data_IF_063033259851
#
_entry.id   IF_063033259851
#
_cell.length_a   1.000
_cell.length_b   1.000
_cell.length_c   1.000
_cell.angle_alpha   90.00
_cell.angle_beta   90.00
_cell.angle_gamma   90.00
#
_symmetry.space_group_name_H-M   'P 1'
#
loop_
_entity.id
_entity.type
_entity.pdbx_description
1 polymer ?
#
# COMPACT_ATOMS: atom_id res chain seq x y z
N UNK A 1 29.25 -10.33 -15.57
CA UNK A 1 29.96 -8.71 -16.16
C UNK A 1 28.67 -8.30 -14.97
N UNK A 2 29.15 -7.90 -13.80
CA UNK A 2 28.22 -6.98 -12.47
C UNK A 2 28.23 -5.83 -12.75
N UNK A 3 26.82 -5.79 -13.78
CA UNK A 3 25.98 -4.20 -13.60
C UNK A 3 26.12 -3.72 -12.36
N UNK A 4 26.98 -2.27 -12.63
CA UNK A 4 26.90 -1.62 -11.72
C UNK A 4 25.51 -1.04 -10.76
N UNK A 5 25.58 -1.17 -9.69
CA UNK A 5 25.34 -0.74 -8.28
C UNK A 5 25.21 0.19 -7.81
N UNK A 6 24.74 1.32 -8.48
CA UNK A 6 24.55 2.94 -8.13
C UNK A 6 23.47 2.95 -7.10
N UNK A 7 24.13 3.44 -5.87
CA UNK A 7 23.38 3.61 -4.58
C UNK A 7 22.26 4.67 -4.79
N UNK A 8 22.24 5.59 -5.96
CA UNK A 8 21.10 6.70 -6.35
C UNK A 8 19.90 5.53 -6.34
N UNK A 9 19.86 5.14 -7.35
CA UNK A 9 18.97 4.11 -8.01
C UNK A 9 18.27 3.54 -7.07
N UNK A 10 19.11 2.55 -6.32
CA UNK A 10 18.55 1.99 -5.09
C UNK A 10 17.68 2.36 -4.08
N UNK A 11 18.28 4.25 -3.48
CA UNK A 11 17.62 4.94 -2.77
C UNK A 11 16.50 5.40 -3.38
N UNK A 12 16.46 5.06 -4.65
CA UNK A 12 15.03 6.25 -5.81
C UNK A 12 14.12 4.86 -5.57
N UNK A 13 14.85 3.85 -6.51
CA UNK A 13 13.84 2.19 -5.73
C UNK A 13 12.98 2.55 -4.16
N UNK A 14 14.06 2.70 -3.53
CA UNK A 14 13.16 2.56 -2.06
C UNK A 14 12.24 3.61 -1.75
N UNK A 15 12.47 4.87 -1.99
CA UNK A 15 11.59 5.97 -2.25
C UNK A 15 10.63 5.74 -3.11
N UNK A 16 9.96 5.02 -4.19
CA UNK A 16 9.06 5.06 -5.10
C UNK A 16 8.18 3.95 -4.06
N UNK A 17 8.88 2.73 -3.71
CA UNK A 17 8.24 1.81 -2.82
C UNK A 17 7.34 2.30 -2.11
N UNK A 18 7.82 3.36 -1.11
CA UNK A 18 7.53 4.07 0.60
C UNK A 18 6.39 4.89 -0.39
N UNK A 19 6.46 6.01 -1.41
CA UNK A 19 5.03 6.34 -2.25
C UNK A 19 4.39 5.72 -2.13
N UNK A 20 4.69 4.63 -3.46
CA UNK A 20 3.51 3.86 -3.19
C UNK A 20 3.14 2.75 -2.55
N UNK A 21 3.40 2.75 -0.79
CA UNK A 21 2.93 2.14 0.09
C UNK A 21 2.67 3.51 1.18
N UNK A 22 2.52 4.66 1.02
CA UNK A 22 1.96 5.76 1.43
C UNK A 22 2.31 5.89 3.44
N UNK A 23 3.68 4.93 3.05
CA UNK A 23 4.32 5.29 4.23
C UNK A 23 6.30 4.89 4.13
N UNK A 24 6.89 6.15 5.29
CA UNK A 24 8.10 5.39 5.16
C UNK A 24 8.07 3.99 6.24
N UNK A 25 9.65 3.78 5.94
CA UNK A 25 9.92 2.05 6.40
C UNK A 25 11.14 2.12 7.21
N UNK A 26 10.69 2.51 8.73
CA UNK A 26 11.57 3.01 9.34
C UNK A 26 11.89 2.34 10.95
N UNK A 27 10.66 1.64 11.16
CA UNK A 27 10.56 0.46 11.92
C UNK A 27 10.13 -0.83 11.62
N UNK A 28 10.36 -1.47 12.84
CA UNK A 28 10.11 -3.08 12.94
C UNK A 28 8.82 -3.13 11.79
N UNK A 29 8.05 -2.77 13.00
CA UNK A 29 6.26 -2.53 12.31
C UNK A 29 6.44 -2.25 11.18
N UNK A 30 7.06 -1.08 10.48
CA UNK A 30 7.18 -1.24 9.04
C UNK A 30 7.04 -2.32 8.20
N UNK A 31 8.49 -3.02 8.38
CA UNK A 31 9.45 -4.01 7.49
C UNK A 31 7.84 -5.32 7.56
N UNK A 32 7.58 -5.66 8.62
CA UNK A 32 6.06 -6.39 8.69
C UNK A 32 5.28 -6.13 7.34
N UNK A 33 4.66 -4.82 7.98
CA UNK A 33 3.80 -4.04 6.83
C UNK A 33 4.28 -4.43 5.13
N UNK A 34 5.32 -3.91 4.81
CA UNK A 34 5.99 -3.91 3.78
C UNK A 34 6.10 -5.42 2.98
N UNK A 35 6.57 -6.65 3.91
CA UNK A 35 6.70 -7.56 3.44
C UNK A 35 5.38 -8.25 3.03
N UNK A 36 3.99 -7.76 3.72
CA UNK A 36 2.70 -8.23 3.06
C UNK A 36 1.86 -7.46 1.85
N UNK A 37 2.72 -5.72 1.90
CA UNK A 37 1.96 -5.20 0.77
C UNK A 37 2.71 -5.93 -0.48
N UNK A 38 4.39 -5.75 -0.51
CA UNK A 38 4.97 -7.01 -1.39
C UNK A 38 4.19 -8.10 -1.98
N UNK A 39 3.68 -8.64 -0.81
CA UNK A 39 3.24 -9.97 -1.30
C UNK A 39 1.76 -9.80 -2.15
N UNK A 40 0.95 -8.54 -1.38
CA UNK A 40 -0.27 -8.49 -2.44
C UNK A 40 0.08 -7.65 -3.64
N UNK A 41 1.43 -7.17 -3.75
CA UNK A 41 1.62 -6.63 -4.95
C UNK A 41 1.71 -7.60 -5.96
N UNK A 42 3.16 -8.60 -5.95
CA UNK A 42 3.91 -9.08 -6.73
C UNK A 42 3.98 -10.71 -6.65
N UNK A 43 2.70 -11.60 -5.62
CA UNK A 43 2.47 -12.84 -5.29
C UNK A 43 3.86 -13.57 -5.07
N UNK A 44 4.87 -12.55 -4.64
CA UNK A 44 6.14 -13.01 -4.16
C UNK A 44 6.83 -12.47 -2.76
N UNK A 45 7.63 -13.47 -1.82
CA UNK A 45 7.54 -13.25 -0.36
C UNK A 45 8.97 -12.78 -0.36
N UNK A 46 9.22 -11.48 0.52
CA UNK A 46 10.33 -11.64 1.12
C UNK A 46 10.27 -11.30 2.91
N UNK A 47 11.44 -12.13 2.75
CA UNK A 47 11.65 -12.00 4.82
C UNK A 47 11.95 -10.74 4.68
N UNK A 48 11.40 -10.71 6.16
CA UNK A 48 11.50 -9.35 7.09
C UNK A 48 12.70 -8.97 7.24
N UNK A 49 13.75 -10.08 7.92
CA UNK A 49 15.20 -10.05 7.99
C UNK A 49 15.79 -9.53 6.47
N UNK A 50 15.50 -9.89 5.40
CA UNK A 50 15.78 -9.03 3.97
C UNK A 50 15.40 -7.58 3.76
N UNK A 51 14.57 -7.01 4.15
CA UNK A 51 14.05 -5.83 3.95
C UNK A 51 14.71 -4.84 4.84
N UNK A 52 14.94 -5.67 6.00
CA UNK A 52 15.50 -4.86 7.64
C UNK A 52 17.16 -4.17 6.63
N UNK A 53 17.97 -5.31 6.12
CA UNK A 53 19.05 -5.09 5.63
C UNK A 53 19.30 -4.36 4.57
N UNK A 54 17.86 -4.47 3.04
CA UNK A 54 17.68 -3.78 2.18
C UNK A 54 17.52 -2.02 2.63
N UNK A 55 16.87 -1.77 3.91
CA UNK A 55 16.67 -0.64 3.84
C UNK A 55 17.70 0.40 5.06
N UNK A 56 18.58 -0.46 5.33
CA UNK A 56 19.77 0.00 6.50
C UNK A 56 19.49 0.10 7.62
N UNK A 57 18.51 -1.26 8.25
CA UNK A 57 18.19 -1.18 9.55
C UNK A 57 18.81 -1.81 9.96
N UNK A 58 19.45 -3.13 9.18
CA UNK A 58 20.35 -3.55 10.08
C UNK A 58 21.72 -3.57 9.04
N UNK A 59 22.94 -3.26 9.73
CA UNK A 59 24.31 -3.79 9.43
C UNK A 59 24.41 -4.62 8.50
N UNK A 60 24.52 -4.62 7.31
CA UNK A 60 24.81 -6.18 6.05
C UNK A 60 25.75 -5.13 5.74
N UNK A 61 27.18 -5.60 5.03
CA UNK A 61 27.75 -5.97 3.97
C UNK A 61 27.41 -6.43 2.97
N UNK A 62 26.48 -7.48 2.75
CA UNK A 62 26.07 -8.17 1.34
C UNK A 62 24.78 -6.82 0.79
N UNK A 63 25.57 -6.99 -0.91
CA UNK A 63 24.93 -6.36 -1.80
C UNK A 63 23.67 -6.73 -2.04
N UNK A 64 22.47 -6.02 -1.85
CA UNK A 64 21.10 -6.19 -2.43
C UNK A 64 21.05 -7.38 -3.60
N UNK A 65 20.17 -8.37 -3.60
CA UNK A 65 20.27 -9.41 -4.56
C UNK A 65 19.84 -8.76 -5.84
N UNK A 66 19.76 -9.41 -6.71
CA UNK A 66 19.28 -9.11 -8.29
C UNK A 66 17.91 -9.46 -8.29
N UNK A 67 17.33 -10.40 -7.25
CA UNK A 67 16.04 -11.16 -7.40
C UNK A 67 15.20 -9.81 -7.12
N UNK A 68 15.69 -9.06 -5.47
CA UNK A 68 15.27 -8.37 -4.60
C UNK A 68 14.79 -6.72 -5.30
N UNK A 69 16.03 -6.52 -6.48
CA UNK A 69 15.98 -5.10 -6.86
C UNK A 69 14.97 -5.93 -8.16
N UNK A 70 14.54 -6.18 -8.82
CA UNK A 70 13.85 -6.93 -9.81
C UNK A 70 11.90 -7.04 -9.45
N UNK A 71 12.53 -7.71 -8.02
CA UNK A 71 11.26 -7.38 -7.03
C UNK A 71 10.82 -6.41 -6.95
N UNK A 72 11.42 -5.64 -6.40
CA UNK A 72 10.33 -4.09 -5.87
C UNK A 72 10.82 -3.15 -7.20
N UNK A 73 11.56 -3.70 -8.29
CA UNK A 73 11.41 -2.47 -9.83
C UNK A 73 9.29 -3.16 -10.54
N UNK A 74 9.68 -4.38 -9.96
CA UNK A 74 7.94 -4.74 -10.63
C UNK A 74 6.96 -4.47 -10.35
N UNK A 75 7.59 -4.22 -8.49
CA UNK A 75 5.99 -3.57 -7.36
C UNK A 75 5.85 -2.35 -7.63
N UNK A 76 6.86 -1.04 -8.15
CA UNK A 76 6.77 0.00 -8.67
C UNK A 76 6.16 0.09 -9.75
N UNK A 77 6.06 -0.88 -10.53
CA UNK A 77 5.64 -0.87 -11.91
C UNK A 77 6.61 -0.85 -13.22
N UNK A 78 7.81 -1.25 -12.89
CA UNK A 78 8.86 -1.58 -14.03
C UNK A 78 8.70 -2.86 -14.10
N UNK A 79 9.15 -3.50 -15.29
CA UNK A 79 9.49 -5.20 -15.68
C UNK A 79 10.72 -5.65 -15.01
N UNK A 80 11.48 -4.86 -15.23
CA UNK A 80 13.00 -5.10 -14.35
C UNK A 80 13.55 -4.24 -13.74
N UNK A 81 14.93 -4.39 -13.08
CA UNK A 81 15.69 -3.26 -12.37
C UNK A 81 16.01 -2.91 -13.51
N UNK A 82 16.75 -3.17 -14.55
CA UNK A 82 17.78 -2.33 -15.69
C UNK A 82 16.44 -1.15 -16.09
N UNK A 83 15.11 -1.49 -16.45
CA UNK A 83 14.04 -1.05 -17.09
C UNK A 83 13.96 0.41 -16.04
N UNK A 84 13.68 -0.08 -14.87
CA UNK A 84 13.89 1.17 -13.69
C UNK A 84 15.15 2.16 -13.86
N UNK A 85 16.15 1.57 -13.75
CA UNK A 85 17.45 2.34 -14.09
C UNK A 85 17.23 3.21 -14.99
N UNK A 86 17.39 3.06 -16.13
CA UNK A 86 17.27 3.47 -17.53
C UNK A 86 16.10 4.88 -17.66
N UNK A 87 14.50 4.76 -17.09
CA UNK A 87 14.16 5.31 -16.67
C UNK A 87 14.59 6.72 -16.39
N UNK A 88 15.49 7.07 -15.43
CA UNK A 88 16.00 7.94 -14.90
C UNK A 88 16.15 9.50 -15.93
N UNK A 89 16.49 8.97 -17.30
CA UNK A 89 16.70 9.73 -18.26
C UNK A 89 15.71 9.67 -19.27
N UNK A 90 14.45 8.96 -19.51
CA UNK A 90 13.95 8.84 -20.17
C UNK A 90 12.72 10.02 -20.45
N UNK A 91 12.49 10.85 -21.25
CA UNK A 91 11.55 11.88 -21.08
C UNK A 91 10.08 10.84 -21.49
N UNK A 92 9.54 10.05 -20.90
CA UNK A 92 8.68 8.90 -20.98
C UNK A 92 7.04 9.80 -20.85
N UNK A 93 6.86 9.88 -22.53
CA UNK A 93 5.33 10.02 -22.98
C UNK A 93 4.46 9.17 -22.10
N UNK A 94 4.59 7.85 -22.00
CA UNK A 94 3.64 6.84 -21.58
C UNK A 94 4.57 5.73 -20.45
N UNK A 95 4.19 5.65 -19.62
CA UNK A 95 4.30 4.45 -18.70
C UNK A 95 3.13 3.49 -18.43
N UNK A 96 3.90 2.18 -17.14
CA UNK A 96 2.94 1.63 -17.04
C UNK A 96 2.67 2.35 -15.09
N UNK A 97 1.55 2.45 -14.62
CA UNK A 97 1.24 2.93 -13.68
C UNK A 97 0.69 1.71 -12.71
N UNK A 98 1.76 1.35 -11.78
CA UNK A 98 0.94 0.31 -11.09
C UNK A 98 -0.10 1.45 -10.13
N UNK A 99 -1.24 1.40 -9.61
CA UNK A 99 -1.67 2.02 -8.33
C UNK A 99 -1.77 1.75 -7.32
N UNK A 100 -1.63 2.81 -5.90
CA UNK A 100 -1.42 2.57 -4.86
C UNK A 100 -2.43 1.89 -4.19
N UNK A 101 -2.01 0.84 -3.35
CA UNK A 101 -3.01 0.50 -2.92
C UNK A 101 -2.63 -0.51 -1.64
N UNK A 102 -3.47 -0.54 -0.35
CA UNK A 102 -3.23 -0.83 0.91
C UNK A 102 -4.00 -2.23 1.00
N UNK A 103 -3.03 -3.12 1.25
CA UNK A 103 -3.71 -4.14 1.23
C UNK A 103 -4.25 -4.84 3.00
N UNK A 104 -5.28 -5.42 3.52
CA UNK A 104 -5.82 -5.13 4.69
C UNK A 104 -4.55 -5.94 5.55
N UNK A 105 -4.22 -6.90 4.80
CA UNK A 105 -3.43 -8.09 5.84
C UNK A 105 -2.36 -7.57 6.02
N UNK A 106 -1.98 -6.23 5.34
CA UNK A 106 -0.98 -5.76 5.90
C UNK A 106 -0.68 -4.84 7.15
N UNK A 107 -2.13 -4.44 7.85
CA UNK A 107 -2.57 -4.25 9.27
C UNK A 107 -2.63 -4.69 10.39
N UNK A 108 -2.34 -4.24 11.17
CA UNK A 108 -2.35 -4.61 12.51
C UNK A 108 -3.57 -3.93 13.45
N UNK A 109 -4.04 -5.01 14.08
CA UNK A 109 -5.23 -4.88 14.73
C UNK A 109 -5.05 -3.13 15.22
N UNK A 110 -6.84 -2.98 15.45
CA UNK A 110 -6.10 -1.18 15.84
C UNK A 110 -5.90 0.09 15.26
N UNK A 111 -5.24 -0.35 13.86
CA UNK A 111 -4.83 0.21 12.63
C UNK A 111 -5.95 1.19 12.72
N UNK A 112 -5.13 2.79 12.22
CA UNK A 112 -6.77 3.59 11.55
C UNK A 112 -6.52 3.94 10.56
N UNK A 113 -7.42 4.06 9.56
CA UNK A 113 -6.83 4.17 7.43
C UNK A 113 -8.11 5.19 7.58
N UNK A 114 -7.51 6.02 7.15
CA UNK A 114 -8.18 7.61 6.69
C UNK A 114 -8.84 7.26 5.67
N UNK A 115 -9.72 7.41 4.46
CA UNK A 115 -10.58 7.10 3.27
C UNK A 115 -10.82 8.63 2.94
N UNK A 116 -11.09 9.21 2.16
CA UNK A 116 -11.30 10.31 1.62
C UNK A 116 -11.80 10.34 0.01
N UNK A 117 -13.12 10.73 -0.69
CA UNK A 117 -13.61 10.93 -1.80
C UNK A 117 -14.22 12.21 -2.19
N UNK A 118 -14.69 12.23 -3.24
CA UNK A 118 -15.44 13.33 -3.62
C UNK A 118 -16.69 13.52 -3.21
N UNK A 119 -17.63 14.51 -2.95
CA UNK A 119 -17.30 15.55 -2.66
C UNK A 119 -17.05 16.18 -1.13
N UNK A 120 -15.60 16.15 -0.99
CA UNK A 120 -15.13 16.39 0.52
C UNK A 120 -15.64 15.61 1.79
N UNK A 121 -15.65 14.01 1.46
CA UNK A 121 -16.12 13.06 2.18
C UNK A 121 -14.85 12.14 2.89
N UNK A 122 -14.76 12.00 4.05
CA UNK A 122 -14.00 11.76 4.55
C UNK A 122 -14.67 10.18 5.50
N UNK A 123 -13.66 9.21 6.00
CA UNK A 123 -13.89 8.00 6.35
C UNK A 123 -12.68 7.65 7.21
N UNK A 124 -12.97 7.68 8.81
CA UNK A 124 -11.96 7.05 9.69
C UNK A 124 -12.35 5.68 10.03
N UNK A 125 -11.15 5.00 9.60
CA UNK A 125 -11.90 3.10 9.82
C UNK A 125 -11.02 2.53 10.21
N UNK A 126 -11.13 1.74 11.62
CA UNK A 126 -10.51 0.93 12.29
C UNK A 126 -10.23 -0.47 11.89
N UNK A 127 -9.12 -0.86 11.76
CA UNK A 127 -8.61 -2.65 11.35
C UNK A 127 -9.22 -3.27 13.12
N UNK A 128 -9.77 -4.58 12.42
CA UNK A 128 -10.61 -5.28 13.66
C UNK A 128 -9.17 -6.23 13.56
N UNK A 129 -8.89 -6.90 12.46
CA UNK A 129 -8.48 -8.18 12.00
C UNK A 129 -9.14 -8.76 10.77
N UNK A 130 -8.26 -10.16 9.75
CA UNK A 130 -9.28 -10.72 9.15
C UNK A 130 -10.16 -10.11 7.85
N UNK A 131 -9.49 -8.89 7.35
CA UNK A 131 -10.35 -7.82 6.61
C UNK A 131 -11.37 -7.08 7.39
N UNK A 132 -11.75 -7.16 8.54
CA UNK A 132 -12.99 -6.40 8.95
C UNK A 132 -12.61 -5.17 9.09
N UNK A 133 -13.12 -4.27 8.98
CA UNK A 133 -13.32 -2.68 9.84
C UNK A 133 -14.13 -2.25 10.52
N UNK A 134 -14.29 -1.39 11.66
CA UNK A 134 -15.30 -0.29 11.89
C UNK A 134 -15.26 1.01 11.68
N UNK A 135 -16.40 1.66 11.30
CA UNK A 135 -16.07 3.45 11.51
C UNK A 135 -15.91 3.72 12.37
N UNK A 136 -15.35 4.54 13.05
CA UNK A 136 -14.77 5.53 13.74
C UNK A 136 -15.59 6.84 13.64
N UNK A 137 -15.36 7.28 12.44
CA UNK A 137 -15.93 8.61 12.77
C UNK A 137 -15.83 8.90 10.56
N UNK A 138 -17.24 9.73 10.18
CA UNK A 138 -17.58 9.64 8.80
C UNK A 138 -18.20 10.97 8.84
N UNK A 139 -17.79 11.73 7.67
CA UNK A 139 -18.31 13.17 6.97
C UNK A 139 -18.59 13.00 5.60
N UNK A 140 -19.55 13.41 5.72
CA UNK A 140 -20.35 13.58 4.23
C UNK A 140 -20.66 12.54 3.70
N UNK A 141 -20.60 11.31 4.38
CA UNK A 141 -20.85 9.72 4.05
C UNK A 141 -22.08 9.59 3.89
N UNK A 142 -22.71 8.06 3.28
CA UNK A 142 -23.91 7.04 3.66
C UNK A 142 -22.94 6.13 4.94
N UNK A 143 -22.01 6.31 5.31
CA UNK A 143 -21.53 4.96 6.61
C UNK A 143 -21.56 5.67 7.74
N UNK A 144 -21.88 5.73 8.87
CA UNK A 144 -21.98 5.71 10.09
C UNK A 144 -21.13 5.19 10.95
N UNK A 145 -20.30 5.63 11.73
CA UNK A 145 -19.91 5.47 13.54
C UNK A 145 -20.64 4.44 13.67
N UNK A 146 -19.53 3.29 13.89
CA UNK A 146 -19.87 2.44 14.53
C UNK A 146 -20.73 1.39 13.84
N UNK A 147 -20.58 1.55 12.29
CA UNK A 147 -20.64 0.56 11.12
C UNK A 147 -19.32 -0.46 10.94
N UNK A 148 -19.63 -1.44 10.53
CA UNK A 148 -18.71 -2.68 10.10
C UNK A 148 -18.86 -3.26 9.07
N UNK A 149 -17.48 -3.74 8.55
CA UNK A 149 -17.76 -4.13 7.22
C UNK A 149 -16.46 -5.21 6.78
N UNK A 150 -16.51 -5.72 5.37
CA UNK A 150 -15.14 -6.39 5.13
C UNK A 150 -14.28 -5.97 3.84
N UNK A 151 -13.17 -5.89 3.68
CA UNK A 151 -13.14 -5.03 2.47
C UNK A 151 -11.11 -5.72 2.81
N UNK A 152 -10.78 -6.50 1.45
CA UNK A 152 -9.20 -6.91 1.62
C UNK A 152 -8.65 -5.98 1.31
N UNK A 153 -9.03 -5.04 -0.01
CA UNK A 153 -7.61 -4.05 -0.19
C UNK A 153 -8.39 -2.71 -0.48
N UNK A 154 -7.73 -1.44 -0.72
CA UNK A 154 -8.12 0.10 -1.24
C UNK A 154 -7.17 0.38 -1.95
N UNK A 155 -7.53 0.35 -3.37
CA UNK A 155 -6.89 0.96 -4.57
C UNK A 155 -7.18 2.71 -4.56
N UNK A 156 -5.88 3.53 -4.93
CA UNK A 156 -6.47 4.28 -4.95
C UNK A 156 -6.70 4.54 -6.32
N UNK A 157 -7.50 5.86 -6.51
CA UNK A 157 -7.96 6.49 -7.57
C UNK A 157 -9.04 5.46 -8.53
N UNK A 158 -9.82 4.20 -7.16
CA UNK A 158 -10.81 3.28 -8.03
C UNK A 158 -12.05 2.93 -7.06
N UNK A 159 -13.03 2.92 -6.97
CA UNK A 159 -14.08 2.87 -6.43
C UNK A 159 -13.90 1.58 -5.33
N UNK A 160 -14.37 2.02 -4.04
CA UNK A 160 -14.25 1.06 -3.07
C UNK A 160 -15.51 0.21 -2.81
N UNK A 161 -15.65 -0.91 -3.01
CA UNK A 161 -16.93 -1.91 -2.75
C UNK A 161 -16.58 -2.39 -1.32
N UNK A 162 -17.40 -2.27 -0.53
CA UNK A 162 -17.38 -2.67 0.90
C UNK A 162 -18.42 -3.87 1.14
N UNK A 163 -18.02 -5.20 1.66
CA UNK A 163 -19.07 -6.39 1.43
C UNK A 163 -19.04 -6.88 3.01
N UNK A 164 -20.43 -7.18 3.48
CA UNK A 164 -20.86 -7.61 4.83
C UNK A 164 -21.13 -6.34 5.56
N UNK A 165 -21.68 -5.23 5.10
CA UNK A 165 -22.05 -3.66 5.58
C UNK A 165 -22.80 -3.87 6.34
N UNK A 166 -22.72 -3.68 7.94
CA UNK A 166 -23.72 -3.58 9.01
C UNK A 166 -23.70 -2.44 9.81
N UNK A 167 -25.03 -1.50 9.23
CA UNK A 167 -25.63 -0.72 9.61
C UNK A 167 -27.12 -0.79 10.23
N UNK A 168 -27.23 -0.02 11.53
CA UNK A 168 -28.26 -0.39 12.22
C UNK A 168 -29.41 0.16 10.83
N UNK A 169 -30.22 -1.33 11.00
CA UNK A 169 -31.44 -0.40 10.37
C UNK A 169 -31.65 -1.03 8.69
N UNK A 170 -30.67 -1.25 8.48
CA UNK A 170 -30.36 -1.60 7.21
C UNK A 170 -30.24 -3.11 6.84
N UNK A 171 -30.67 -4.23 6.40
CA UNK A 171 -30.29 -5.36 5.73
C UNK A 171 -28.96 -6.10 5.59
N UNK A 172 -28.17 -6.61 5.97
CA UNK A 172 -26.67 -6.65 5.25
C UNK A 172 -26.74 -6.49 3.76
N UNK A 173 -25.66 -5.56 3.13
CA UNK A 173 -25.76 -5.31 2.35
C UNK A 173 -23.94 -4.89 1.65
N UNK A 174 -24.20 -4.47 0.35
CA UNK A 174 -22.73 -4.00 -0.39
C UNK A 174 -23.02 -2.53 -0.21
N UNK A 175 -21.88 -1.74 -0.23
CA UNK A 175 -21.62 -0.74 -0.29
C UNK A 175 -20.63 0.09 -1.13
N UNK A 176 -20.99 1.09 -2.11
CA UNK A 176 -19.83 1.53 -2.84
C UNK A 176 -19.36 3.17 -2.08
N UNK A 177 -18.19 2.87 -2.01
CA UNK A 177 -17.69 4.66 -2.06
C UNK A 177 -16.86 4.85 -2.90
N UNK A 178 -16.92 6.29 -3.49
CA UNK A 178 -16.06 6.58 -4.80
C UNK A 178 -16.41 6.23 -5.70
N UNK A 179 -17.26 5.63 -5.84
CA UNK A 179 -18.15 5.47 -7.57
C UNK A 179 -17.49 5.98 -8.81
N UNK A 180 -17.00 7.64 -8.22
CA UNK A 180 -17.36 8.56 -9.70
C UNK A 180 -15.98 9.13 -8.98
N UNK A 181 -14.54 9.15 -9.30
CA UNK A 181 -13.25 9.87 -8.94
C UNK A 181 -12.67 8.55 -7.87
N UNK A 182 -13.15 7.71 -7.19
CA UNK A 182 -11.95 6.69 -6.59
C UNK A 182 -11.93 6.92 -5.18
N UNK A 183 -11.22 6.37 -4.50
CA UNK A 183 -10.79 6.86 -3.13
C UNK A 183 -9.44 7.03 -2.74
N UNK A 184 -8.98 8.03 -2.23
CA UNK A 184 -7.83 7.82 -1.25
C UNK A 184 -7.18 7.11 0.16
N UNK A 185 -6.26 6.60 0.18
CA UNK A 185 -6.59 6.02 1.87
C UNK A 185 -5.51 6.73 2.41
N UNK A 186 -4.71 6.48 3.80
CA UNK A 186 -3.87 7.13 4.43
C UNK A 186 -4.14 6.41 5.46
N UNK A 187 -3.02 5.44 5.99
CA UNK A 187 -2.84 4.75 7.19
C UNK A 187 -2.22 5.80 8.60
N UNK A 188 -3.24 6.25 9.39
CA UNK A 188 -2.83 7.10 10.45
C UNK A 188 -1.94 6.16 11.48
N UNK A 189 -0.54 7.21 11.91
CA UNK A 189 0.16 6.53 12.62
C UNK A 189 -0.65 7.05 14.49
N UNK A 190 -0.52 5.59 14.78
CA UNK A 190 -1.02 5.95 16.16
C UNK A 190 0.06 5.86 17.40
#
# INVERSE_FOLDING_TARGET
MMEDYKKEDFDRLKNEVETLVGRKIVSPRDFDFLSRQIEGYTQETVSVSTLKRLWGYVACSCKPSRFNLELLSRMVGYPSWNAFVESKDAVASSRFFIKSKLIADALVVNDLVRLTWEPGRILTIKYLGNDNFKVMESLNSKLAAGDTFTCHQFVADEPLYLSNLTHPGIPLCNYVAGQNGGIKWNVLEG
#
